data_IF_525043085303
#
_entry.id   IF_525043085303
#
_cell.length_a   1.000
_cell.length_b   1.000
_cell.length_c   1.000
_cell.angle_alpha   90.00
_cell.angle_beta   90.00
_cell.angle_gamma   90.00
#
_symmetry.space_group_name_H-M   'P 1'
#
loop_
_entity.id
_entity.type
_entity.pdbx_description
1 polymer ?
#
# COMPACT_ATOMS: atom_id res chain seq x y z
N UNK A 1 -17.60 5.10 -0.62
CA UNK A 1 -17.06 3.89 -1.39
C UNK A 1 -16.39 2.97 -0.88
N UNK A 2 -16.82 1.59 -0.43
CA UNK A 2 -16.61 0.61 0.44
C UNK A 2 -14.83 0.26 0.07
N UNK A 3 -14.13 0.34 1.05
CA UNK A 3 -12.50 0.13 1.22
C UNK A 3 -12.70 -1.10 -0.07
N UNK A 4 -12.10 -0.99 -1.29
CA UNK A 4 -11.41 -1.86 -1.95
C UNK A 4 -10.26 -2.69 -1.55
N UNK A 5 -10.79 -3.41 -0.15
CA UNK A 5 -9.27 -4.45 -0.05
C UNK A 5 -8.91 -5.01 -1.35
N UNK A 6 -7.85 -5.12 -1.89
CA UNK A 6 -7.06 -5.55 -2.85
C UNK A 6 -7.32 -7.29 -1.95
N UNK A 7 -8.08 -7.63 -3.18
CA UNK A 7 -8.41 -9.09 -2.60
C UNK A 7 -6.97 -9.70 -2.96
N UNK A 8 -6.23 -10.08 -1.33
CA UNK A 8 -5.04 -11.49 -1.36
C UNK A 8 -6.07 -12.63 -2.44
N UNK A 9 -5.47 -12.63 -3.64
CA UNK A 9 -5.59 -14.07 -4.74
C UNK A 9 -6.71 -14.70 -4.12
N UNK A 10 -8.14 -14.38 -3.59
CA UNK A 10 -9.22 -15.35 -3.86
C UNK A 10 -8.92 -16.54 -4.42
N UNK A 11 -8.33 -17.48 -4.37
CA UNK A 11 -8.05 -18.67 -4.78
C UNK A 11 -9.14 -19.34 -4.28
N UNK A 12 -10.59 -19.20 -4.75
CA UNK A 12 -11.61 -19.94 -4.37
C UNK A 12 -11.15 -21.86 -4.30
N UNK A 13 -10.97 -22.10 -3.52
CA UNK A 13 -11.01 -23.18 -3.53
C UNK A 13 -12.63 -23.59 -2.68
N UNK A 14 -13.02 -24.15 -3.47
CA UNK A 14 -14.29 -24.49 -3.01
C UNK A 14 -14.74 -25.60 -3.05
N UNK A 15 -14.31 -26.77 -2.11
CA UNK A 15 -14.75 -28.28 -2.19
C UNK A 15 -16.77 -28.14 -1.57
N UNK A 16 -17.13 -28.52 -2.18
CA UNK A 16 -18.57 -28.87 -1.49
C UNK A 16 -18.50 -30.17 -0.59
N UNK A 17 -18.03 -29.28 0.45
CA UNK A 17 -17.89 -29.64 2.05
C UNK A 17 -19.08 -29.96 2.48
N UNK A 18 -20.37 -30.74 2.61
CA UNK A 18 -21.70 -30.72 3.22
C UNK A 18 -21.10 -32.04 4.10
N UNK A 19 -21.02 -31.63 5.16
CA UNK A 19 -20.67 -32.45 6.31
C UNK A 19 -19.55 -32.48 7.46
N UNK A 20 -20.08 -31.30 8.39
CA UNK A 20 -19.11 -31.01 9.81
C UNK A 20 -18.89 -32.24 10.51
N UNK A 21 -18.17 -33.64 10.25
CA UNK A 21 -17.66 -34.09 11.17
C UNK A 21 -16.42 -33.66 11.51
N UNK A 22 -15.52 -33.60 12.97
CA UNK A 22 -14.38 -33.21 12.75
C UNK A 22 -13.11 -34.09 12.78
N UNK A 23 -11.91 -33.92 11.66
CA UNK A 23 -11.50 -34.73 11.11
C UNK A 23 -10.11 -34.39 11.52
N UNK A 24 -10.12 -35.26 12.16
CA UNK A 24 -8.32 -35.69 13.30
C UNK A 24 -7.52 -35.43 11.94
N UNK A 25 -6.40 -34.71 12.10
CA UNK A 25 -5.37 -34.26 11.73
C UNK A 25 -4.17 -35.12 11.18
N UNK A 26 -4.48 -36.36 10.47
CA UNK A 26 -4.04 -37.27 9.62
C UNK A 26 -4.71 -38.15 8.59
N UNK A 27 -5.74 -38.24 8.26
CA UNK A 27 -6.49 -39.18 7.36
C UNK A 27 -7.48 -38.15 6.43
N UNK A 28 -6.76 -37.61 5.06
CA UNK A 28 -8.10 -36.77 4.50
C UNK A 28 -9.22 -37.77 4.12
N UNK A 29 -10.37 -37.55 4.25
CA UNK A 29 -11.24 -38.03 4.23
C UNK A 29 -11.28 -38.16 2.31
N UNK A 30 -11.82 -39.78 2.07
CA UNK A 30 -12.00 -40.08 1.15
C UNK A 30 -13.11 -39.21 0.41
N UNK A 31 -13.63 -38.26 -0.32
CA UNK A 31 -14.49 -37.23 -0.83
C UNK A 31 -15.99 -37.88 -1.10
N UNK A 32 -16.40 -38.66 -0.95
CA UNK A 32 -17.74 -39.38 -1.11
C UNK A 32 -18.46 -38.42 -2.46
N UNK A 33 -18.26 -39.13 -3.36
CA UNK A 33 -19.47 -37.94 -4.30
C UNK A 33 -18.36 -37.64 -5.40
N UNK A 34 -17.09 -38.30 -5.66
CA UNK A 34 -16.06 -37.54 -6.31
C UNK A 34 -16.17 -38.58 -8.14
N UNK A 35 -17.55 -39.96 -7.35
CA UNK A 35 -18.24 -40.50 -8.71
C UNK A 35 -19.03 -40.21 -9.41
N UNK A 36 -19.44 -39.43 -9.03
CA UNK A 36 -20.69 -38.52 -9.50
C UNK A 36 -20.77 -37.70 -10.44
N UNK A 37 -19.40 -36.90 -10.70
CA UNK A 37 -18.58 -35.72 -11.54
C UNK A 37 -18.27 -36.28 -12.46
N UNK A 38 -18.59 -35.38 -13.80
CA UNK A 38 -18.09 -35.85 -14.91
C UNK A 38 -16.65 -36.43 -14.73
N UNK A 39 -15.75 -36.65 -15.92
CA UNK A 39 -14.15 -37.18 -15.70
C UNK A 39 -13.52 -35.68 -15.62
N UNK A 40 -14.23 -34.51 -16.32
CA UNK A 40 -13.24 -33.30 -16.13
C UNK A 40 -13.53 -32.74 -14.92
N UNK A 41 -14.93 -32.42 -14.05
CA UNK A 41 -15.17 -32.26 -13.12
C UNK A 41 -14.16 -32.91 -12.05
N UNK A 42 -14.29 -34.26 -12.17
CA UNK A 42 -13.56 -34.96 -11.11
C UNK A 42 -11.75 -34.45 -11.28
N UNK A 43 -11.20 -34.77 -12.00
CA UNK A 43 -9.60 -34.22 -12.88
C UNK A 43 -9.60 -32.89 -11.48
N UNK A 44 -10.58 -31.79 -11.67
CA UNK A 44 -10.03 -30.58 -11.53
C UNK A 44 -11.14 -30.42 -9.98
N UNK A 45 -11.29 -31.24 -9.03
CA UNK A 45 -11.28 -31.90 -7.81
C UNK A 45 -10.38 -32.30 -7.19
N UNK A 46 -9.67 -33.45 -8.02
CA UNK A 46 -8.44 -34.62 -7.40
C UNK A 46 -7.17 -33.00 -7.57
N UNK A 47 -7.01 -32.50 -8.47
CA UNK A 47 -6.03 -31.78 -8.57
C UNK A 47 -6.02 -30.44 -7.30
N UNK A 48 -7.34 -30.06 -7.27
CA UNK A 48 -7.58 -29.33 -5.62
C UNK A 48 -7.35 -29.95 -4.56
N UNK A 49 -7.90 -30.94 -4.37
CA UNK A 49 -7.30 -31.87 -3.19
C UNK A 49 -6.10 -32.05 -2.98
N UNK A 50 -5.26 -32.38 -4.26
CA UNK A 50 -3.72 -32.83 -3.75
C UNK A 50 -3.42 -31.31 -3.28
N UNK A 51 -3.83 -30.33 -3.54
CA UNK A 51 -3.01 -28.98 -3.36
C UNK A 51 -3.29 -28.56 -1.97
N UNK A 52 -4.85 -29.39 -2.03
CA UNK A 52 -5.13 -29.10 -0.42
C UNK A 52 -4.75 -29.97 0.90
N UNK A 53 -4.08 -31.24 0.39
CA UNK A 53 -3.25 -31.91 1.14
C UNK A 53 -1.85 -31.61 0.96
N UNK A 54 -0.98 -31.04 0.07
CA UNK A 54 0.60 -30.52 0.32
C UNK A 54 0.21 -29.03 1.22
N UNK A 55 -0.59 -28.16 1.34
CA UNK A 55 -0.51 -27.10 2.16
C UNK A 55 -0.42 -27.08 4.04
N UNK A 56 0.21 -26.79 4.29
CA UNK A 56 0.39 -26.32 5.97
C UNK A 56 -0.41 -26.38 6.77
N UNK A 57 -0.69 -26.98 8.12
CA UNK A 57 -1.54 -26.28 8.82
C UNK A 57 -2.37 -24.92 8.93
N UNK A 58 -0.74 -23.87 8.94
CA UNK A 58 -1.55 -22.68 9.22
C UNK A 58 -2.11 -22.14 7.85
N UNK A 59 -1.62 -22.76 6.45
CA UNK A 59 -2.29 -22.52 4.99
C UNK A 59 -3.52 -23.04 5.04
N UNK A 60 -3.90 -24.40 5.52
CA UNK A 60 -5.34 -24.56 5.34
C UNK A 60 -6.30 -24.05 6.04
N UNK A 61 -5.61 -23.23 7.17
CA UNK A 61 -6.05 -22.43 8.07
C UNK A 61 -6.74 -21.30 7.35
N UNK A 62 -5.80 -20.69 6.81
CA UNK A 62 -6.26 -19.39 5.78
C UNK A 62 -7.36 -19.43 5.06
N UNK A 63 -7.00 -20.36 4.50
CA UNK A 63 -7.84 -21.05 3.40
C UNK A 63 -9.89 -20.98 3.83
N UNK A 64 -9.56 -21.50 5.00
CA UNK A 64 -10.91 -21.93 5.87
C UNK A 64 -11.68 -20.73 6.16
N UNK A 65 -10.56 -19.68 6.90
CA UNK A 65 -11.19 -18.54 7.02
C UNK A 65 -11.56 -17.76 5.92
N UNK A 66 -10.95 -17.73 4.27
CA UNK A 66 -10.90 -17.01 3.32
C UNK A 66 -12.31 -17.43 2.82
N UNK A 67 -12.97 -18.88 3.23
CA UNK A 67 -13.98 -19.38 2.66
C UNK A 67 -15.03 -19.00 3.29
N UNK A 68 -14.77 -19.44 5.00
CA UNK A 68 -16.16 -18.37 6.10
C UNK A 68 -16.48 -16.78 5.26
N UNK A 69 -15.25 -16.14 5.62
CA UNK A 69 -15.55 -14.79 4.83
C UNK A 69 -16.79 -14.93 3.23
N UNK A 70 -16.06 -15.63 2.39
CA UNK A 70 -16.92 -15.69 1.39
C UNK A 70 -18.02 -16.21 1.96
N UNK A 71 -18.82 -17.04 2.30
CA UNK A 71 -19.94 -17.03 2.42
C UNK A 71 -20.67 -15.89 3.46
N UNK A 72 -19.86 -15.45 3.95
CA UNK A 72 -20.30 -14.23 4.79
C UNK A 72 -20.85 -12.61 3.80
N UNK A 73 -20.24 -13.30 2.59
CA UNK A 73 -20.80 -11.94 1.63
C UNK A 73 -21.99 -11.92 1.08
N UNK A 74 -22.32 -10.54 1.15
CA UNK A 74 -23.85 -10.26 0.38
C UNK A 74 -23.59 -10.65 -1.25
N UNK A 75 -24.87 -10.49 -1.85
CA UNK A 75 -24.46 -11.55 -3.28
C UNK A 75 -24.43 -10.45 -4.15
N UNK A 76 -24.16 -9.35 -4.25
CA UNK A 76 -23.27 -8.32 -4.45
C UNK A 76 -22.11 -8.36 -4.52
N UNK A 77 -21.29 -8.02 -2.82
CA UNK A 77 -19.99 -8.60 -2.68
C UNK A 77 -19.80 -9.92 -3.64
N UNK A 78 -20.16 -10.77 -3.53
CA UNK A 78 -19.58 -11.34 -4.13
C UNK A 78 -19.46 -11.40 -5.38
N UNK A 79 -20.76 -10.83 -6.23
CA UNK A 79 -20.77 -10.41 -7.78
C UNK A 79 -19.20 -9.19 -7.79
N UNK A 80 -18.81 -8.52 -7.23
CA UNK A 80 -18.05 -7.30 -7.08
C UNK A 80 -16.57 -8.11 -7.03
N UNK A 81 -16.55 -9.02 -6.53
CA UNK A 81 -15.24 -10.36 -5.93
C UNK A 81 -15.12 -10.96 -7.79
N UNK A 82 -16.00 -11.38 -7.82
CA UNK A 82 -16.25 -12.19 -9.24
C UNK A 82 -15.39 -11.43 -10.41
N UNK A 83 -15.92 -10.16 -10.55
CA UNK A 83 -15.86 -9.41 -11.47
C UNK A 83 -14.60 -8.82 -11.47
N UNK A 84 -14.17 -8.46 -10.08
CA UNK A 84 -12.63 -8.36 -9.73
C UNK A 84 -11.47 -9.35 -10.29
N UNK A 85 -11.74 -10.31 -9.93
CA UNK A 85 -10.98 -11.68 -10.22
C UNK A 85 -11.04 -11.84 -11.83
N UNK A 86 -12.00 -11.50 -12.42
CA UNK A 86 -11.80 -11.95 -13.92
C UNK A 86 -11.09 -10.49 -14.50
N UNK A 87 -11.05 -9.44 -14.03
CA UNK A 87 -10.26 -8.21 -14.18
C UNK A 87 -8.57 -8.73 -13.88
N UNK A 88 -8.28 -9.27 -12.68
CA UNK A 88 -7.30 -10.06 -12.37
C UNK A 88 -6.95 -10.90 -13.58
N UNK A 89 -7.43 -11.81 -13.58
CA UNK A 89 -7.03 -12.84 -14.51
C UNK A 89 -6.68 -12.35 -16.51
N UNK A 90 -7.58 -10.97 -16.58
CA UNK A 90 -7.24 -10.30 -17.59
C UNK A 90 -6.01 -9.66 -18.36
N UNK A 91 -5.08 -9.65 -16.68
CA UNK A 91 -3.82 -8.38 -16.54
C UNK A 91 -2.66 -9.23 -17.38
N UNK A 92 -1.95 -8.42 -17.75
CA UNK A 92 -0.58 -9.08 -18.27
C UNK A 92 0.08 -9.49 -17.82
N UNK A 93 1.25 -10.51 -17.59
CA UNK A 93 1.71 -11.53 -16.64
C UNK A 93 2.46 -10.72 -15.74
N UNK A 94 3.74 -9.61 -16.33
CA UNK A 94 3.81 -8.85 -15.79
C UNK A 94 3.43 -8.24 -14.69
N UNK A 95 2.12 -7.60 -15.16
CA UNK A 95 1.13 -7.08 -13.65
C UNK A 95 0.91 -8.01 -12.97
N UNK A 96 0.44 -9.21 -12.89
CA UNK A 96 0.49 -9.99 -12.32
C UNK A 96 1.45 -10.27 -11.39
N UNK A 97 2.49 -10.64 -12.06
CA UNK A 97 4.34 -10.59 -11.07
C UNK A 97 4.13 -9.73 -10.02
N UNK A 98 3.49 -8.52 -10.39
CA UNK A 98 3.75 -7.29 -9.23
C UNK A 98 3.04 -7.01 -8.43
N UNK A 99 1.90 -7.58 -8.48
CA UNK A 99 0.78 -8.03 -7.85
C UNK A 99 1.23 -9.06 -6.66
N UNK A 100 1.27 -10.24 -7.48
CA UNK A 100 2.22 -11.31 -6.22
C UNK A 100 3.04 -10.96 -5.71
N UNK A 101 4.18 -10.23 -6.38
CA UNK A 101 4.97 -9.78 -5.55
C UNK A 101 4.81 -8.50 -4.14
N UNK A 102 3.97 -7.69 -4.68
CA UNK A 102 3.42 -6.73 -3.07
C UNK A 102 2.95 -7.55 -2.41
N UNK A 103 1.82 -8.73 -2.94
CA UNK A 103 1.26 -9.54 -1.49
C UNK A 103 2.49 -9.87 -0.49
N UNK A 104 3.37 -10.30 -1.35
CA UNK A 104 4.25 -11.67 -0.48
C UNK A 104 4.47 -10.37 0.31
N UNK A 105 5.74 -9.24 0.11
CA UNK A 105 5.83 -8.54 0.68
C UNK A 105 4.82 -7.80 1.89
N UNK A 106 3.41 -7.78 1.62
CA UNK A 106 2.83 -6.84 2.57
C UNK A 106 2.77 -8.78 3.52
N UNK A 107 2.21 -9.72 3.33
CA UNK A 107 2.77 -10.34 3.89
C UNK A 107 3.93 -10.95 4.52
N UNK A 108 4.94 -10.40 4.43
CA UNK A 108 6.55 -10.51 5.25
C UNK A 108 6.03 -9.67 6.31
N UNK A 109 5.25 -8.33 6.38
CA UNK A 109 5.19 -7.33 7.21
C UNK A 109 5.33 -7.76 8.95
N UNK A 110 5.77 -6.96 9.50
CA UNK A 110 5.48 -7.79 10.87
C UNK A 110 3.93 -7.38 11.33
N UNK A 111 3.21 -7.52 12.30
CA UNK A 111 1.85 -7.41 11.87
C UNK A 111 1.57 -6.02 12.89
N UNK A 112 2.49 -5.64 14.27
CA UNK A 112 3.01 -4.12 14.20
C UNK A 112 2.32 -3.07 13.29
N UNK A 113 3.46 -3.75 11.82
CA UNK A 113 3.53 -2.60 10.90
C UNK A 113 2.40 -2.44 10.26
N UNK A 114 1.52 -4.12 9.79
CA UNK A 114 0.38 -3.64 9.27
C UNK A 114 -0.86 -3.51 9.77
N UNK A 115 -1.03 -3.49 10.95
CA UNK A 115 -1.89 -2.69 12.19
C UNK A 115 -1.83 -1.08 11.96
N UNK A 116 -0.44 -1.09 11.75
CA UNK A 116 -0.04 0.81 11.35
C UNK A 116 -0.64 0.60 10.08
N UNK A 117 -0.08 0.86 8.90
CA UNK A 117 -0.48 0.63 7.73
C UNK A 117 -2.16 0.25 7.71
N UNK A 118 -2.98 -0.25 8.35
CA UNK A 118 -4.74 -1.04 8.03
C UNK A 118 -4.82 0.41 8.82
N UNK A 119 -4.57 1.48 10.37
CA UNK A 119 -5.20 2.52 10.33
C UNK A 119 -4.81 3.83 9.59
N UNK A 120 -3.80 4.06 9.31
CA UNK A 120 -3.19 5.03 8.29
C UNK A 120 -4.48 4.86 7.01
N UNK A 121 -4.39 3.69 6.20
CA UNK A 121 -5.58 3.61 5.37
C UNK A 121 -6.85 4.04 6.02
N UNK A 122 -7.64 3.60 6.72
CA UNK A 122 -8.76 3.84 7.42
C UNK A 122 -9.01 5.33 7.89
N UNK A 123 -7.93 5.68 8.25
CA UNK A 123 -7.56 7.71 8.43
C UNK A 123 -7.73 7.94 7.27
N UNK A 124 -7.43 7.49 6.23
CA UNK A 124 -7.25 8.12 5.19
C UNK A 124 -8.93 7.87 4.21
N UNK A 125 -9.29 6.81 4.37
CA UNK A 125 -10.71 6.54 3.54
C UNK A 125 -11.69 8.25 4.36
N UNK A 126 -11.65 8.31 5.28
CA UNK A 126 -12.04 9.26 6.46
C UNK A 126 -12.27 10.94 5.67
N UNK A 127 -11.25 10.87 5.20
CA UNK A 127 -10.40 12.34 5.04
C UNK A 127 -11.98 12.84 4.21
N UNK A 128 -12.35 14.00 4.02
CA UNK A 128 -12.88 14.20 2.92
C UNK A 128 -12.31 14.47 1.52
N UNK A 129 -12.91 14.06 0.37
CA UNK A 129 -12.97 13.92 -1.15
C UNK A 129 -11.60 14.90 -1.31
N UNK A 130 -11.44 16.01 -1.38
CA UNK A 130 -10.59 17.08 -1.63
C UNK A 130 -8.78 16.95 -1.24
N UNK A 131 -9.55 16.67 0.36
CA UNK A 131 -8.00 15.96 1.02
C UNK A 131 -7.15 14.90 0.16
N UNK A 132 -8.23 13.87 0.22
CA UNK A 132 -7.28 12.62 -0.44
C UNK A 132 -7.06 13.37 -1.76
N UNK A 133 -8.01 13.53 -2.05
CA UNK A 133 -7.26 14.22 -3.86
C UNK A 133 -6.23 14.59 -3.45
N UNK A 134 -5.78 15.94 -2.67
CA UNK A 134 -4.21 16.32 -2.80
C UNK A 134 -3.68 15.44 -2.03
N UNK A 135 -3.92 14.32 -1.40
CA UNK A 135 -2.86 13.54 -0.90
C UNK A 135 -2.37 12.53 -2.13
N UNK A 136 -3.84 12.09 -3.01
CA UNK A 136 -3.13 11.36 -4.20
C UNK A 136 -1.88 11.92 -5.45
N UNK A 137 -2.43 13.61 -5.31
CA UNK A 137 -1.71 14.43 -6.23
C UNK A 137 -0.18 14.40 -5.87
N UNK A 138 -0.09 14.50 -4.70
CA UNK A 138 1.13 14.71 -4.20
C UNK A 138 2.11 14.10 -4.15
N UNK A 139 1.30 11.94 -3.84
CA UNK A 139 2.06 11.07 -4.28
C UNK A 139 2.36 10.54 -5.73
N UNK A 140 1.00 11.03 -6.57
CA UNK A 140 2.02 11.34 -8.21
C UNK A 140 2.94 11.79 -8.49
N UNK A 141 3.01 13.11 -7.62
CA UNK A 141 4.04 14.12 -8.49
C UNK A 141 5.25 13.57 -7.26
N UNK A 142 5.60 12.55 -6.74
CA UNK A 142 6.47 12.22 -6.07
C UNK A 142 7.14 10.98 -6.95
N UNK A 143 5.93 9.83 -7.32
CA UNK A 143 6.26 8.73 -8.61
C UNK A 143 6.99 9.72 -9.38
N UNK A 144 6.44 10.44 -10.32
CA UNK A 144 7.43 11.22 -11.37
C UNK A 144 8.17 11.96 -11.15
N UNK A 145 8.75 11.73 -9.63
CA UNK A 145 10.22 12.30 -8.88
C UNK A 145 11.23 11.85 -9.76
N UNK A 146 12.31 12.38 -10.22
CA UNK A 146 13.42 11.30 -10.39
C UNK A 146 14.40 11.21 -8.91
N UNK A 147 14.93 9.80 -9.45
CA UNK A 147 15.89 9.67 -7.88
C UNK A 147 16.33 10.81 -6.90
N UNK A 148 17.24 11.67 -7.48
CA UNK A 148 17.80 13.07 -7.30
C UNK A 148 17.28 13.69 -6.96
N UNK A 149 15.67 14.30 -7.49
CA UNK A 149 14.78 15.15 -6.97
C UNK A 149 14.01 14.47 -5.53
N UNK A 150 13.99 13.03 -5.77
CA UNK A 150 13.78 12.16 -4.36
C UNK A 150 14.43 12.51 -2.81
N UNK A 151 15.77 12.35 -3.52
CA UNK A 151 17.07 12.32 -2.34
C UNK A 151 16.83 13.50 -2.00
N UNK A 152 16.54 14.41 -3.07
CA UNK A 152 16.64 16.68 -2.27
C UNK A 152 15.27 16.72 -1.63
N UNK A 153 14.57 16.34 -1.51
CA UNK A 153 12.64 16.41 -0.68
C UNK A 153 13.24 15.75 0.25
N UNK A 154 14.04 14.39 0.21
CA UNK A 154 14.21 13.82 1.64
C UNK A 154 15.34 14.56 2.62
N UNK A 155 16.36 14.79 1.99
CA UNK A 155 17.21 15.95 2.84
C UNK A 155 16.30 17.06 3.04
N UNK A 156 15.30 17.32 2.48
CA UNK A 156 14.90 18.83 2.96
C UNK A 156 13.98 18.73 4.23
N UNK A 157 13.56 17.66 3.82
CA UNK A 157 12.73 16.78 5.07
C UNK A 157 13.12 16.75 6.56
N UNK A 158 14.53 15.65 6.15
CA UNK A 158 15.01 15.62 7.87
C UNK A 158 14.99 16.99 7.58
N UNK A 159 16.24 17.83 7.31
CA UNK A 159 16.56 19.14 7.84
C UNK A 159 15.45 19.76 8.41
N UNK A 160 14.19 19.96 8.40
CA UNK A 160 13.03 20.34 8.86
C UNK A 160 12.78 19.56 10.10
N UNK A 161 12.81 17.89 9.88
CA UNK A 161 12.32 17.36 11.50
C UNK A 161 13.45 17.76 12.44
N UNK A 162 14.12 17.90 12.12
CA UNK A 162 15.66 18.17 12.86
C UNK A 162 15.63 19.68 13.30
N UNK A 163 14.96 20.45 13.15
CA UNK A 163 14.56 21.62 13.48
C UNK A 163 14.02 21.86 14.68
N UNK A 164 14.27 22.68 15.52
CA UNK A 164 13.27 23.24 16.85
C UNK A 164 11.93 23.94 16.39
N UNK A 165 11.33 23.92 17.15
CA UNK A 165 9.81 24.44 17.45
C UNK A 165 9.94 26.18 17.07
N UNK A 166 11.40 26.63 17.73
CA UNK A 166 11.28 28.02 17.15
C UNK A 166 12.29 28.14 15.68
N UNK A 167 12.97 27.32 15.76
CA UNK A 167 14.04 27.21 14.07
C UNK A 167 12.55 27.63 12.97
N UNK A 168 11.66 26.59 13.40
CA UNK A 168 10.60 26.22 12.62
C UNK A 168 9.51 27.66 12.63
N UNK A 169 9.86 28.41 13.41
CA UNK A 169 8.63 28.85 13.90
C UNK A 169 9.27 30.64 12.71
N UNK A 170 10.88 30.77 12.98
CA UNK A 170 11.42 31.74 12.54
C UNK A 170 11.71 31.47 10.74
N UNK A 171 11.42 30.15 10.33
CA UNK A 171 11.76 30.02 8.78
C UNK A 171 10.60 30.36 8.33
N UNK A 172 9.42 29.76 9.15
CA UNK A 172 7.85 30.45 8.60
C UNK A 172 7.87 32.00 8.99
N UNK A 173 8.25 32.76 9.88
CA UNK A 173 8.30 33.90 9.58
C UNK A 173 9.23 34.44 8.70
N UNK A 174 10.33 34.10 8.77
CA UNK A 174 11.01 34.66 7.80
C UNK A 174 10.58 34.57 6.01
N UNK A 175 9.66 33.39 5.66
CA UNK A 175 9.12 33.64 4.43
C UNK A 175 7.85 34.09 4.29
N UNK A 176 7.30 34.36 5.64
CA UNK A 176 5.56 35.44 5.71
C UNK A 176 6.01 36.65 5.34
N UNK A 177 7.23 37.21 5.69
CA UNK A 177 8.21 38.13 5.54
C UNK A 177 8.56 38.43 4.20
N UNK A 178 8.72 37.85 3.00
CA UNK A 178 9.25 38.22 1.68
C UNK A 178 7.74 38.77 1.23
N UNK A 179 7.98 39.66 0.72
CA UNK A 179 6.82 40.31 -0.20
C UNK A 179 6.29 39.40 -1.51
N UNK A 180 5.55 39.37 -1.27
CA UNK A 180 4.92 38.47 -2.60
C UNK A 180 5.13 37.94 -4.38
N UNK A 181 5.81 39.74 -4.16
CA UNK A 181 6.05 39.75 -5.67
C UNK A 181 7.78 39.04 -5.55
N UNK A 182 8.62 39.10 -4.41
CA UNK A 182 9.65 38.70 -4.79
C UNK A 182 9.28 37.02 -4.41
N UNK A 183 8.72 36.47 -3.57
CA UNK A 183 7.99 35.21 -3.44
C UNK A 183 7.62 34.79 -4.78
N UNK A 184 7.05 35.32 -6.02
CA UNK A 184 6.97 35.30 -7.31
C UNK A 184 8.36 35.13 -8.18
N UNK A 185 8.97 36.12 -8.16
CA UNK A 185 10.29 35.81 -8.84
C UNK A 185 10.70 34.76 -8.53
N UNK A 186 11.29 34.72 -7.23
CA UNK A 186 12.08 33.46 -6.77
C UNK A 186 11.77 32.13 -7.42
N UNK A 187 10.11 31.88 -7.60
CA UNK A 187 9.88 30.69 -8.21
C UNK A 187 9.95 30.71 -9.55
N UNK A 188 9.70 31.82 -10.08
CA UNK A 188 10.05 32.03 -11.71
C UNK A 188 11.52 31.63 -12.32
N UNK A 189 12.21 32.23 -10.90
CA UNK A 189 13.76 32.23 -11.28
C UNK A 189 14.00 30.11 -11.26
N UNK A 190 13.36 29.78 -10.03
CA UNK A 190 13.54 28.62 -10.07
C UNK A 190 13.17 27.34 -11.36
N UNK A 191 11.91 28.26 -11.73
CA UNK A 191 11.36 26.87 -12.65
C UNK A 191 12.21 27.01 -14.10
N UNK A 192 12.88 28.58 -14.18
CA UNK A 192 13.54 28.63 -15.54
C UNK A 192 15.30 28.32 -14.85
N UNK A 193 15.84 28.03 -13.78
CA UNK A 193 16.84 27.70 -13.70
C UNK A 193 17.20 26.19 -13.61
N UNK A 194 18.67 26.15 -14.52
CA UNK A 194 19.42 24.64 -15.05
C UNK A 194 19.83 23.94 -12.99
N UNK A 195 19.82 23.15 -13.12
CA UNK A 195 20.53 22.28 -11.75
C UNK A 195 22.06 23.13 -11.26
N UNK A 196 22.96 23.60 -11.98
CA UNK A 196 23.87 24.14 -11.83
C UNK A 196 23.01 25.81 -10.93
N UNK A 197 22.19 26.20 -11.89
CA UNK A 197 22.10 27.07 -11.65
C UNK A 197 21.30 27.22 -10.19
N UNK A 198 20.01 26.50 -10.46
CA UNK A 198 19.41 26.44 -9.00
C UNK A 198 20.43 26.19 -7.70
N UNK A 199 21.40 25.10 -7.78
CA UNK A 199 22.45 24.85 -6.47
C UNK A 199 22.85 26.65 -6.17
N UNK A 200 23.66 27.28 -7.54
CA UNK A 200 24.07 28.85 -7.02
C UNK A 200 22.70 29.54 -6.47
N UNK A 201 21.39 29.55 -6.19
CA UNK A 201 20.17 29.87 -5.82
C UNK A 201 20.01 29.61 -4.54
N UNK A 202 20.66 28.33 -4.57
CA UNK A 202 20.25 27.97 -3.37
C UNK A 202 21.11 28.41 -2.27
N UNK A 203 22.60 28.87 -2.76
CA UNK A 203 23.54 29.35 -1.59
C UNK A 203 23.50 30.51 -1.61
N UNK A 204 22.58 31.45 -2.28
CA UNK A 204 22.19 32.58 -2.22
C UNK A 204 21.09 32.96 -1.32
N UNK A 205 19.87 32.20 -1.23
CA UNK A 205 19.51 31.97 -1.03
C UNK A 205 18.88 30.97 0.25
N UNK A 206 20.18 30.78 0.96
CA UNK A 206 20.25 29.84 1.80
C UNK A 206 19.67 30.79 3.01
N UNK A 207 19.06 31.01 3.70
CA UNK A 207 18.36 31.92 4.68
C UNK A 207 19.21 31.72 5.75
N UNK A 208 19.26 31.89 6.90
CA UNK A 208 20.37 32.07 7.96
C UNK A 208 20.65 30.69 8.62
N UNK A 209 21.84 30.21 8.05
CA UNK A 209 21.89 29.16 9.03
C UNK A 209 21.64 29.16 10.45
N UNK A 210 21.12 28.31 11.02
CA UNK A 210 20.46 28.60 12.19
C UNK A 210 21.80 29.07 13.13
N UNK A 211 21.67 29.78 13.73
CA UNK A 211 22.68 30.45 14.37
C UNK A 211 23.63 29.45 15.28
N UNK A 212 24.50 28.59 14.78
CA UNK A 212 25.22 28.18 15.82
C UNK A 212 26.71 29.41 16.74
N UNK A 213 26.03 28.80 17.70
CA UNK A 213 26.15 29.70 18.53
C UNK A 213 25.68 30.43 19.48
N UNK A 214 25.04 29.86 20.60
CA UNK A 214 25.21 29.95 22.33
C UNK A 214 25.49 28.83 23.08
N UNK A 215 27.12 28.29 23.20
CA UNK A 215 26.83 27.48 24.49
C UNK A 215 26.33 27.86 25.58
N UNK A 216 25.18 26.74 26.00
CA UNK A 216 24.69 27.64 27.11
C UNK A 216 25.73 27.24 28.26
N UNK A 217 25.74 28.71 29.20
CA UNK A 217 26.67 28.48 30.28
C UNK A 217 27.08 27.64 31.54
N UNK A 218 27.93 26.84 31.34
CA UNK A 218 27.83 25.69 32.29
C UNK A 218 27.08 25.50 33.43
#
# INVERSE_FOLDING_TARGET
MKARWVPGLLILIAPVLTGTREVAWGQAPQIEGLERLTPEERGIAERNLERWRSLSPEERARVLENYRHWKSMSPEERKAAKESFKRYRALPPDEKARIIQDFQRWNELPEARRQELQKAYERFQQLPPERRERILQRSRQWDAMSPEERERVMKNYERWKNMTPDERAQAREHFRQLPPEERERLREQWRRATPEERERLKRQYRGPRPLQGQEAPR
#
